data_IF_493150348183
#
_entry.id   IF_493150348183
#
_cell.length_a   1.000
_cell.length_b   1.000
_cell.length_c   1.000
_cell.angle_alpha   90.00
_cell.angle_beta   90.00
_cell.angle_gamma   90.00
#
_symmetry.space_group_name_H-M   'P 1'
#
loop_
_entity.id
_entity.type
_entity.pdbx_description
1 polymer ?
#
# COMPACT_ATOMS: atom_id res chain seq x y z
N UNK A 1 30.03 -3.84 -23.91
CA UNK A 1 29.36 -5.08 -23.48
C UNK A 1 29.11 -5.30 -25.18
N UNK A 2 29.36 -6.66 -25.84
CA UNK A 2 28.35 -6.46 -27.02
C UNK A 2 27.13 -6.95 -27.22
N UNK A 3 26.24 -6.29 -28.69
CA UNK A 3 25.16 -6.43 -28.74
C UNK A 3 24.32 -7.38 -28.21
N UNK A 4 24.87 -8.50 -28.67
CA UNK A 4 23.80 -9.78 -28.07
C UNK A 4 24.36 -10.29 -26.22
N UNK A 5 25.09 -9.72 -25.52
CA UNK A 5 25.12 -9.87 -24.46
C UNK A 5 24.01 -9.00 -23.41
N UNK A 6 24.10 -7.79 -24.05
CA UNK A 6 23.02 -6.71 -23.97
C UNK A 6 21.51 -7.19 -24.48
N UNK A 7 21.18 -7.81 -25.23
CA UNK A 7 20.06 -8.65 -25.77
C UNK A 7 19.61 -9.40 -24.81
N UNK A 8 20.50 -10.65 -24.35
CA UNK A 8 20.28 -11.68 -23.78
C UNK A 8 20.06 -11.39 -21.84
N UNK A 9 20.88 -9.79 -21.40
CA UNK A 9 20.06 -9.33 -20.56
C UNK A 9 19.21 -8.74 -20.06
N UNK A 10 18.52 -8.05 -21.23
CA UNK A 10 17.62 -7.50 -21.96
C UNK A 10 16.23 -8.74 -21.45
N UNK A 11 16.66 -9.69 -21.87
CA UNK A 11 15.51 -10.51 -21.83
C UNK A 11 14.66 -10.97 -20.82
N UNK A 12 16.18 -11.30 -19.81
CA UNK A 12 15.99 -11.86 -18.43
C UNK A 12 15.42 -10.83 -17.52
N UNK A 13 15.73 -9.19 -17.79
CA UNK A 13 15.00 -8.37 -17.00
C UNK A 13 13.35 -8.05 -17.10
N UNK A 14 13.08 -8.51 -18.82
CA UNK A 14 12.00 -8.21 -19.17
C UNK A 14 10.86 -9.25 -18.31
N UNK A 15 11.38 -10.49 -18.72
CA UNK A 15 11.19 -11.90 -18.16
C UNK A 15 10.48 -11.68 -16.36
N UNK A 16 11.71 -11.04 -16.14
CA UNK A 16 11.50 -11.18 -14.36
C UNK A 16 10.34 -9.98 -14.37
N UNK A 17 10.36 -8.76 -14.97
CA UNK A 17 9.51 -7.51 -14.46
C UNK A 17 8.37 -8.20 -15.00
N UNK A 18 7.82 -9.14 -15.76
CA UNK A 18 6.40 -9.27 -16.51
C UNK A 18 5.94 -10.30 -15.26
N UNK A 19 6.87 -11.34 -14.88
CA UNK A 19 6.49 -12.02 -13.70
C UNK A 19 6.27 -11.62 -12.27
N UNK A 20 7.03 -10.07 -12.20
CA UNK A 20 6.46 -9.35 -10.83
C UNK A 20 5.17 -8.53 -11.12
N UNK A 21 5.10 -8.34 -12.33
CA UNK A 21 3.93 -7.60 -12.63
C UNK A 21 2.67 -8.59 -12.37
N UNK A 22 2.86 -9.22 -12.94
CA UNK A 22 1.32 -10.70 -12.78
C UNK A 22 1.45 -11.01 -12.00
N UNK A 23 2.56 -11.16 -10.93
CA UNK A 23 2.72 -11.43 -9.01
C UNK A 23 1.63 -10.27 -8.29
N UNK A 24 1.78 -9.10 -8.67
CA UNK A 24 0.76 -7.59 -8.29
C UNK A 24 -0.45 -7.67 -8.69
N UNK A 25 -0.63 -8.23 -9.99
CA UNK A 25 -1.86 -8.23 -10.23
C UNK A 25 -2.95 -9.20 -9.93
N UNK A 26 -2.26 -10.57 -8.99
CA UNK A 26 -3.10 -11.66 -8.33
C UNK A 26 -3.05 -11.00 -7.09
N UNK A 27 -1.79 -10.25 -6.61
CA UNK A 27 -2.39 -9.62 -4.77
C UNK A 27 -3.17 -8.57 -4.78
N UNK A 28 -3.14 -7.38 -6.25
CA UNK A 28 -4.50 -6.60 -5.85
C UNK A 28 -5.59 -7.11 -6.44
N UNK A 29 -5.88 -8.34 -6.77
CA UNK A 29 -7.03 -8.78 -7.54
C UNK A 29 -8.82 -8.64 -6.14
N UNK A 30 -8.28 -9.10 -4.77
CA UNK A 30 -9.11 -9.05 -3.99
C UNK A 30 -9.83 -7.03 -3.91
N UNK A 31 -8.42 -6.28 -3.71
CA UNK A 31 -8.85 -4.93 -3.14
C UNK A 31 -9.45 -4.28 -5.02
N UNK A 32 -9.44 -4.77 -5.86
CA UNK A 32 -10.13 -4.40 -7.35
C UNK A 32 -11.24 -4.68 -7.18
N UNK A 33 -11.87 -5.91 -6.65
CA UNK A 33 -13.23 -6.25 -6.58
C UNK A 33 -13.97 -5.03 -5.80
N UNK A 34 -13.27 -4.49 -4.65
CA UNK A 34 -14.38 -3.77 -3.97
C UNK A 34 -14.06 -2.13 -4.20
N UNK A 35 -13.22 -1.69 -5.62
CA UNK A 35 -13.42 -0.24 -5.67
C UNK A 35 -13.29 -0.10 -7.39
N UNK A 36 -14.07 0.75 -7.71
CA UNK A 36 -14.29 0.84 -9.53
C UNK A 36 -12.43 1.55 -9.61
N UNK A 37 -12.29 2.36 -8.92
CA UNK A 37 -10.76 3.03 -9.48
C UNK A 37 -9.40 2.55 -9.68
N UNK A 38 -9.73 1.07 -8.76
CA UNK A 38 -8.77 0.02 -8.58
C UNK A 38 -9.02 -1.57 -9.57
N UNK A 39 -10.47 -1.32 -10.57
CA UNK A 39 -10.60 -2.38 -11.02
C UNK A 39 -10.39 -1.88 -12.32
N UNK A 40 -10.43 0.06 -12.70
CA UNK A 40 -9.75 0.02 -14.07
C UNK A 40 -8.28 0.48 -13.66
N UNK A 41 -7.55 0.49 -12.52
CA UNK A 41 -5.70 0.34 -12.52
C UNK A 41 -5.65 -0.88 -12.76
N UNK A 42 -6.51 -1.60 -12.38
CA UNK A 42 -5.72 -3.43 -12.75
C UNK A 42 -6.19 -4.09 -14.05
N UNK A 43 -7.12 -3.48 -14.68
CA UNK A 43 -7.59 -3.90 -16.44
C UNK A 43 -6.14 -3.22 -16.97
N UNK A 44 -6.08 -1.82 -16.82
CA UNK A 44 -4.91 -1.04 -17.17
C UNK A 44 -3.64 -2.00 -17.39
N UNK A 45 -3.33 -2.48 -16.30
CA UNK A 45 -2.00 -3.21 -15.76
C UNK A 45 -2.08 -4.90 -16.30
N UNK A 46 -3.31 -5.37 -16.40
CA UNK A 46 -4.02 -6.21 -17.69
C UNK A 46 -2.95 -6.07 -18.61
N UNK A 47 -3.73 -4.81 -19.44
CA UNK A 47 -3.08 -4.76 -21.11
C UNK A 47 -1.80 -4.95 -21.02
N UNK A 48 -1.63 -4.07 -19.82
CA UNK A 48 0.40 -3.75 -20.43
C UNK A 48 0.74 -4.77 -19.94
N UNK A 49 0.63 -5.79 -18.70
CA UNK A 49 1.36 -7.15 -18.71
C UNK A 49 1.26 -8.11 -19.55
N UNK A 50 -0.29 -8.08 -20.10
CA UNK A 50 -0.35 -9.22 -21.73
C UNK A 50 0.28 -8.41 -22.55
N UNK A 51 0.62 -7.40 -22.97
CA UNK A 51 1.52 -6.89 -23.69
C UNK A 51 2.50 -7.28 -23.89
N UNK A 52 3.64 -6.50 -22.76
CA UNK A 52 4.75 -7.51 -22.59
C UNK A 52 4.85 -9.25 -22.81
N UNK A 53 3.83 -9.53 -22.23
CA UNK A 53 3.95 -10.91 -22.28
C UNK A 53 3.63 -11.42 -23.55
N UNK A 54 2.75 -11.11 -24.49
CA UNK A 54 3.04 -11.76 -25.77
C UNK A 54 4.37 -11.68 -26.65
N UNK A 55 5.35 -10.80 -25.95
CA UNK A 55 6.87 -10.60 -26.93
C UNK A 55 7.90 -11.59 -26.53
N UNK A 56 7.60 -12.19 -25.49
CA UNK A 56 8.08 -12.93 -25.14
C UNK A 56 8.36 -14.36 -25.29
N UNK A 57 9.78 -14.73 -25.85
CA UNK A 57 9.99 -15.70 -27.10
C UNK A 57 9.08 -17.36 -27.06
N UNK A 58 8.97 -17.66 -25.83
CA UNK A 58 8.38 -18.93 -25.70
C UNK A 58 6.76 -19.05 -25.69
N UNK A 59 6.50 -17.60 -25.04
CA UNK A 59 4.53 -17.33 -25.54
C UNK A 59 4.22 -17.00 -27.12
N UNK A 60 5.62 -16.28 -27.67
CA UNK A 60 5.58 -16.18 -29.27
C UNK A 60 5.24 -17.26 -29.80
N UNK A 61 6.03 -18.07 -29.74
CA UNK A 61 6.31 -19.67 -30.17
C UNK A 61 5.20 -19.93 -30.31
N UNK A 62 4.58 -19.89 -28.85
CA UNK A 62 3.28 -20.64 -28.84
C UNK A 62 2.06 -20.27 -29.36
N UNK A 63 1.81 -19.15 -29.48
CA UNK A 63 1.57 -18.16 -29.99
C UNK A 63 1.26 -18.39 -31.76
N UNK A 64 2.17 -18.87 -32.32
CA UNK A 64 2.86 -19.07 -33.55
C UNK A 64 2.67 -20.24 -34.25
N UNK A 65 2.50 -21.20 -33.36
CA UNK A 65 2.28 -22.87 -33.21
C UNK A 65 0.56 -22.93 -33.26
N UNK A 66 -0.25 -22.24 -32.89
CA UNK A 66 -1.98 -22.02 -32.38
C UNK A 66 -2.36 -21.82 -33.26
N UNK A 67 -2.06 -20.44 -33.96
CA UNK A 67 -2.89 -19.35 -34.27
C UNK A 67 -2.11 -18.71 -36.23
N UNK A 68 -2.83 -19.39 -36.84
CA UNK A 68 -2.83 -18.40 -38.32
C UNK A 68 -2.40 -17.04 -38.46
N UNK A 69 -2.94 -16.76 -37.61
CA UNK A 69 -2.87 -15.05 -37.82
C UNK A 69 -2.00 -14.64 -36.77
N UNK A 70 -1.09 -15.49 -36.05
CA UNK A 70 -0.09 -15.58 -35.32
C UNK A 70 1.24 -15.31 -36.16
N UNK A 71 0.96 -15.79 -37.45
CA UNK A 71 2.51 -16.36 -38.32
C UNK A 71 3.01 -14.72 -38.16
N UNK A 72 2.04 -14.09 -38.80
CA UNK A 72 2.63 -12.38 -38.62
C UNK A 72 2.62 -12.06 -36.86
N UNK A 73 4.01 -12.23 -36.64
CA UNK A 73 4.64 -11.47 -35.59
C UNK A 73 3.90 -10.60 -34.96
N UNK A 74 3.75 -9.31 -36.02
CA UNK A 74 3.29 -8.32 -35.88
C UNK A 74 1.82 -8.25 -35.37
N UNK A 75 1.11 -8.65 -36.05
CA UNK A 75 -0.14 -8.00 -35.78
C UNK A 75 -1.27 -7.89 -34.58
N UNK A 76 -1.50 -9.60 -34.06
CA UNK A 76 -2.06 -9.34 -32.58
C UNK A 76 -1.37 -8.50 -31.78
N UNK A 77 0.15 -8.97 -31.73
CA UNK A 77 0.85 -8.13 -30.76
C UNK A 77 1.03 -6.75 -30.85
N UNK A 78 0.62 -6.03 -32.03
CA UNK A 78 0.49 -4.45 -32.09
C UNK A 78 -1.06 -4.19 -31.58
N UNK A 79 -1.42 -4.84 -32.32
CA UNK A 79 -3.34 -4.80 -32.05
C UNK A 79 -3.60 -4.52 -30.15
N UNK A 80 -2.98 -5.85 -29.72
CA UNK A 80 -2.95 -6.27 -28.35
C UNK A 80 -2.11 -4.18 -27.36
N UNK A 81 -0.92 -3.88 -28.14
CA UNK A 81 -0.63 -2.77 -27.83
C UNK A 81 -1.20 -1.62 -27.37
N UNK A 82 -1.88 -1.37 -29.19
CA UNK A 82 -2.84 -0.25 -29.25
C UNK A 82 -3.78 -0.79 -27.86
N UNK A 83 -4.66 -1.38 -27.83
CA UNK A 83 -5.48 -2.25 -26.43
C UNK A 83 -5.07 -1.54 -25.48
N UNK A 84 -4.20 -1.65 -25.01
CA UNK A 84 -3.12 -1.57 -24.02
C UNK A 84 -2.71 0.06 -23.86
N UNK A 85 -2.39 0.44 -24.40
CA UNK A 85 -2.40 1.62 -24.46
C UNK A 85 -3.59 3.18 -24.20
N UNK A 86 -4.97 1.99 -25.09
CA UNK A 86 -6.28 2.79 -24.72
C UNK A 86 -6.88 2.50 -23.27
N UNK A 87 -6.53 1.31 -22.64
CA UNK A 87 -6.69 1.41 -22.04
C UNK A 87 -6.01 1.81 -20.95
N UNK A 88 -4.99 1.91 -20.30
CA UNK A 88 -4.62 3.09 -19.81
C UNK A 88 -4.33 4.21 -19.80
N UNK A 89 -4.79 5.04 -21.00
CA UNK A 89 -5.30 6.47 -21.18
C UNK A 89 -6.73 6.62 -20.44
N UNK A 90 -7.76 5.37 -20.97
CA UNK A 90 -9.24 5.95 -19.63
C UNK A 90 -8.86 5.36 -18.45
N UNK A 91 -8.04 4.62 -17.59
CA UNK A 91 -7.55 4.76 -16.67
C UNK A 91 -7.12 6.24 -15.99
N UNK A 92 -6.01 7.02 -16.31
CA UNK A 92 -5.73 8.10 -16.19
C UNK A 92 -6.61 9.17 -16.02
N UNK A 93 -7.76 9.11 -17.47
CA UNK A 93 -8.78 10.04 -17.72
C UNK A 93 -9.65 9.77 -16.89
N UNK A 94 -10.39 8.56 -16.34
CA UNK A 94 -11.02 8.74 -15.14
C UNK A 94 -10.51 9.27 -14.17
N UNK A 95 -9.08 8.53 -13.57
CA UNK A 95 -8.96 9.33 -12.32
C UNK A 95 -8.95 10.80 -12.24
N UNK A 96 -8.96 11.68 -13.54
CA UNK A 96 -9.00 13.07 -13.64
C UNK A 96 -10.71 13.90 -14.09
N UNK A 97 -11.69 12.20 -13.71
CA UNK A 97 -13.11 12.70 -13.59
C UNK A 97 -13.08 13.33 -15.49
N UNK A 98 -12.55 13.21 -15.90
CA UNK A 98 -12.33 14.11 -17.67
C UNK A 98 -12.54 12.53 -19.12
N UNK A 99 -13.06 11.22 -18.60
CA UNK A 99 -13.35 10.36 -18.74
C UNK A 99 -14.19 10.47 -19.84
N UNK A 100 -14.24 10.13 -21.31
CA UNK A 100 -15.21 9.81 -22.59
C UNK A 100 -14.91 9.21 -23.05
N UNK A 101 -15.55 7.72 -22.95
CA UNK A 101 -14.89 6.62 -23.47
C UNK A 101 -14.76 6.37 -25.11
N UNK A 102 -15.80 6.93 -25.40
CA UNK A 102 -15.70 7.01 -27.20
C UNK A 102 -14.92 7.66 -27.78
N UNK A 103 -14.22 9.10 -26.81
CA UNK A 103 -13.27 9.38 -27.41
C UNK A 103 -11.95 8.46 -27.78
N UNK A 104 -11.64 7.59 -26.39
CA UNK A 104 -10.87 6.39 -26.44
C UNK A 104 -10.74 5.27 -27.59
N UNK A 105 -11.87 4.40 -27.08
CA UNK A 105 -12.21 3.46 -27.78
C UNK A 105 -12.52 3.60 -29.28
N UNK A 106 -13.02 4.56 -29.65
CA UNK A 106 -13.78 4.78 -31.27
C UNK A 106 -12.00 4.37 -31.64
N UNK A 107 -11.27 6.02 -31.43
CA UNK A 107 -9.93 6.00 -32.37
C UNK A 107 -9.33 4.46 -32.01
N UNK A 108 -8.95 3.87 -30.81
CA UNK A 108 -8.48 2.49 -30.57
C UNK A 108 -9.22 1.50 -31.76
N UNK A 109 -10.45 1.38 -32.09
CA UNK A 109 -10.92 0.51 -32.51
C UNK A 109 -10.59 1.07 -34.21
N UNK A 110 -10.53 2.53 -34.24
CA UNK A 110 -10.18 2.83 -36.25
C UNK A 110 -8.48 2.30 -35.92
N UNK A 111 -8.06 2.64 -35.04
CA UNK A 111 -6.58 2.23 -35.50
C UNK A 111 -5.93 0.82 -35.73
N UNK A 112 -6.94 0.15 -34.78
CA UNK A 112 -6.36 -1.69 -34.93
C UNK A 112 -7.35 -1.98 -36.72
N UNK A 113 -8.19 -1.30 -37.10
CA UNK A 113 -9.15 -1.67 -37.94
C UNK A 113 -8.05 -1.36 -39.32
N UNK A 114 -7.80 0.11 -39.19
CA UNK A 114 -6.67 0.35 -40.08
C UNK A 114 -5.14 -0.10 -39.93
N UNK A 115 -4.85 -1.22 -38.98
CA UNK A 115 -3.81 -1.62 -38.93
C UNK A 115 -3.78 -3.11 -39.72
N UNK A 116 -5.04 -3.92 -39.37
CA UNK A 116 -5.43 -5.03 -39.54
C UNK A 116 -5.62 -4.60 -41.57
N UNK A 117 -6.30 -3.73 -41.98
CA UNK A 117 -6.28 -3.54 -43.27
C UNK A 117 -4.28 -3.10 -44.32
N UNK A 118 -3.73 -2.30 -43.10
CA UNK A 118 -2.37 -2.45 -43.78
C UNK A 118 -1.40 -3.37 -43.65
N UNK A 119 -1.93 -4.05 -42.96
CA UNK A 119 -1.01 -5.58 -42.88
C UNK A 119 -1.89 -5.96 -44.21
N UNK A 120 -3.11 -6.32 -44.33
CA UNK A 120 -3.55 -6.95 -45.59
C UNK A 120 -3.53 -6.71 -47.05
N UNK A 121 -2.65 -5.09 -47.40
CA UNK A 121 -2.59 -4.47 -48.49
C UNK A 121 -1.28 -4.00 -48.91
N UNK A 122 -0.41 -3.44 -47.63
CA UNK A 122 0.69 -2.12 -48.27
C UNK A 122 1.68 -2.87 -47.50
N UNK A 123 1.82 -3.93 -46.42
CA UNK A 123 2.54 -4.41 -45.31
C UNK A 123 2.04 -5.57 -45.31
N UNK A 124 2.06 -6.72 -46.31
CA UNK A 124 2.08 -8.16 -45.87
C UNK A 124 3.27 -8.54 -44.76
N UNK A 125 2.94 -9.28 -43.87
CA UNK A 125 4.30 -9.86 -42.70
C UNK A 125 4.65 -8.45 -42.48
N UNK A 126 4.21 -7.73 -41.83
CA UNK A 126 4.34 -7.10 -40.97
C UNK A 126 5.04 -7.36 -39.64
N UNK A 127 6.07 -7.78 -39.82
CA UNK A 127 6.81 -8.47 -38.55
C UNK A 127 7.22 -8.27 -37.79
N UNK A 128 8.25 -9.01 -36.54
CA UNK A 128 8.67 -7.90 -35.26
C UNK A 128 9.78 -6.61 -35.64
N UNK A 129 9.59 -5.54 -35.24
CA UNK A 129 10.69 -5.32 -35.97
C UNK A 129 12.38 -5.42 -35.98
N UNK A 130 12.50 -6.12 -35.18
CA UNK A 130 13.81 -6.69 -35.13
C UNK A 130 14.38 -7.76 -36.43
N UNK A 131 13.35 -8.51 -36.66
CA UNK A 131 13.75 -9.56 -37.73
C UNK A 131 12.92 -9.07 -38.99
N UNK A 132 12.42 -8.38 -39.34
CA UNK A 132 11.79 -8.12 -40.95
C UNK A 132 12.33 -6.46 -41.38
N UNK A 133 12.73 -6.83 -42.23
CA UNK A 133 13.27 -5.38 -43.24
C UNK A 133 12.50 -4.22 -43.46
N UNK A 134 11.75 -4.31 -42.33
CA UNK A 134 10.34 -2.91 -43.02
C UNK A 134 10.89 -1.29 -43.41
N UNK A 135 10.55 -1.22 -44.24
CA UNK A 135 10.64 0.52 -44.86
C UNK A 135 10.11 1.15 -43.84
N UNK A 136 11.11 2.23 -43.64
CA UNK A 136 10.74 3.34 -42.82
C UNK A 136 9.56 4.37 -43.00
N UNK A 137 9.12 4.39 -44.30
CA UNK A 137 7.82 5.32 -45.11
C UNK A 137 6.67 4.28 -44.49
N UNK A 138 6.80 3.23 -43.86
CA UNK A 138 5.67 1.92 -43.43
C UNK A 138 4.46 3.16 -42.64
N UNK A 139 3.42 2.96 -43.80
CA UNK A 139 2.03 4.00 -42.76
C UNK A 139 1.50 2.71 -41.59
N UNK A 140 1.83 2.08 -41.63
CA UNK A 140 1.74 0.66 -40.67
C UNK A 140 2.73 1.09 -39.32
N UNK A 141 3.50 1.33 -39.29
CA UNK A 141 4.83 1.39 -38.34
C UNK A 141 4.42 2.99 -37.86
N UNK A 142 4.44 4.09 -38.80
CA UNK A 142 3.92 5.28 -38.65
C UNK A 142 2.46 5.44 -37.26
N UNK A 143 1.56 4.56 -37.95
CA UNK A 143 0.49 4.93 -37.85
C UNK A 143 0.41 4.13 -35.85
N UNK A 144 1.18 2.79 -35.67
CA UNK A 144 1.21 2.41 -34.60
C UNK A 144 2.14 3.25 -33.04
N UNK A 145 3.38 3.94 -33.84
CA UNK A 145 4.24 4.80 -33.51
C UNK A 145 3.25 5.74 -32.64
N UNK A 146 2.73 6.48 -33.80
CA UNK A 146 1.78 7.15 -33.13
C UNK A 146 0.51 7.04 -31.85
N UNK A 147 -0.30 5.92 -32.40
CA UNK A 147 -1.28 5.75 -31.40
C UNK A 147 -0.52 5.30 -29.75
N UNK A 148 0.95 4.96 -29.73
CA UNK A 148 1.16 4.26 -28.45
C UNK A 148 1.80 5.87 -28.11
N UNK A 149 2.42 6.71 -28.54
CA UNK A 149 3.09 8.33 -28.45
C UNK A 149 1.51 9.00 -27.70
N UNK A 150 0.62 8.94 -28.32
CA UNK A 150 -0.93 9.44 -27.97
C UNK A 150 -1.42 8.66 -26.82
N UNK A 151 -1.18 7.69 -26.42
CA UNK A 151 -1.66 6.95 -25.18
C UNK A 151 -0.61 7.08 -24.44
N UNK A 152 0.58 7.11 -24.21
CA UNK A 152 1.47 7.09 -23.29
C UNK A 152 1.85 8.67 -22.72
N UNK A 153 1.73 9.49 -23.92
CA UNK A 153 2.41 10.81 -23.26
C UNK A 153 1.80 11.60 -22.48
N UNK A 154 0.21 11.84 -22.48
CA UNK A 154 -0.71 12.47 -21.85
C UNK A 154 -0.49 11.44 -20.01
N UNK A 155 -0.28 10.01 -20.40
CA UNK A 155 -0.48 9.50 -19.10
C UNK A 155 1.11 9.88 -18.05
N UNK A 156 2.13 9.92 -18.96
CA UNK A 156 3.30 10.37 -18.35
C UNK A 156 3.43 11.76 -18.28
N UNK A 157 2.60 12.49 -18.29
CA UNK A 157 2.52 14.31 -17.94
C UNK A 157 1.76 14.47 -17.02
N UNK A 158 0.46 13.80 -17.23
CA UNK A 158 0.01 13.56 -15.68
C UNK A 158 0.49 13.11 -14.53
N UNK A 159 0.56 12.30 -14.56
CA UNK A 159 1.38 11.48 -13.76
C UNK A 159 2.55 12.03 -13.11
N UNK A 160 2.66 12.49 -13.46
CA UNK A 160 4.53 13.50 -13.45
C UNK A 160 3.99 14.64 -12.51
N UNK A 161 2.68 15.23 -13.52
CA UNK A 161 2.17 16.79 -12.97
C UNK A 161 1.49 16.33 -11.70
N UNK A 162 0.75 15.04 -11.04
CA UNK A 162 0.02 15.03 -9.93
C UNK A 162 1.05 14.91 -8.88
N UNK A 163 2.00 13.57 -9.10
CA UNK A 163 3.17 13.45 -8.74
C UNK A 163 3.93 14.73 -7.69
N UNK A 164 4.14 15.37 -8.58
CA UNK A 164 4.69 16.93 -7.72
C UNK A 164 4.09 17.34 -7.54
N UNK A 165 2.76 17.46 -7.62
CA UNK A 165 1.77 18.33 -6.30
C UNK A 165 1.60 17.33 -5.26
N UNK A 166 1.33 16.10 -5.24
CA UNK A 166 1.26 15.61 -4.21
C UNK A 166 2.70 15.43 -2.77
N UNK A 167 2.90 16.58 -2.49
CA UNK A 167 3.75 17.34 -1.14
C UNK A 167 3.60 16.36 -0.16
N UNK A 168 2.47 16.29 0.36
CA UNK A 168 2.40 15.71 1.39
C UNK A 168 2.11 14.45 1.71
N UNK A 169 1.77 13.85 0.47
CA UNK A 169 1.23 12.22 0.98
C UNK A 169 2.82 11.76 0.11
N UNK A 170 3.80 11.67 0.33
CA UNK A 170 5.04 10.97 0.47
C UNK A 170 4.86 9.29 -0.36
N UNK A 171 4.00 8.86 -0.45
CA UNK A 171 3.97 7.25 -0.45
C UNK A 171 2.88 7.65 -2.24
N UNK A 172 1.76 8.05 -1.93
CA UNK A 172 1.18 8.67 -3.15
C UNK A 172 2.12 9.61 -4.28
N UNK A 173 2.66 10.16 -4.27
CA UNK A 173 3.67 10.74 -4.88
C UNK A 173 4.93 9.71 -5.69
N UNK A 174 5.44 8.83 -4.56
CA UNK A 174 6.33 7.66 -5.37
C UNK A 174 5.48 6.92 -5.88
N UNK A 175 4.35 6.89 -5.76
CA UNK A 175 3.57 6.02 -6.50
C UNK A 175 3.19 6.48 -8.55
N UNK A 176 2.97 7.66 -8.14
CA UNK A 176 2.43 8.63 -9.31
C UNK A 176 4.31 8.66 -10.44
N UNK A 177 5.36 8.84 -9.56
CA UNK A 177 6.61 9.38 -10.59
C UNK A 177 7.13 8.02 -10.87
N UNK A 178 6.61 6.82 -10.45
CA UNK A 178 7.34 5.61 -11.01
C UNK A 178 6.55 5.18 -11.89
N UNK A 179 4.86 5.65 -12.07
CA UNK A 179 4.34 5.58 -13.56
C UNK A 179 4.40 6.63 -14.29
N UNK A 180 5.04 7.47 -13.56
CA UNK A 180 5.39 8.62 -14.69
C UNK A 180 6.60 8.40 -15.35
N UNK A 181 7.51 7.60 -14.93
CA UNK A 181 8.59 7.57 -15.37
C UNK A 181 8.34 6.28 -16.08
N UNK A 182 7.76 5.23 -16.07
CA UNK A 182 7.24 4.22 -16.59
C UNK A 182 6.55 4.14 -18.29
N UNK A 183 5.80 5.28 -17.74
CA UNK A 183 5.34 6.27 -19.12
C UNK A 183 6.36 6.73 -19.74
N UNK A 184 7.17 7.59 -19.48
CA UNK A 184 7.99 7.94 -20.25
C UNK A 184 8.91 7.04 -20.73
N UNK A 185 9.58 5.69 -20.02
CA UNK A 185 10.45 4.32 -20.83
C UNK A 185 9.34 4.23 -21.96
N UNK A 186 8.15 3.84 -21.61
CA UNK A 186 7.28 3.36 -23.07
C UNK A 186 7.62 4.41 -23.96
N UNK A 187 7.64 5.68 -24.15
CA UNK A 187 7.10 6.70 -24.89
C UNK A 187 8.89 6.25 -25.57
N UNK A 188 9.71 6.83 -24.91
CA UNK A 188 11.31 6.66 -24.91
C UNK A 188 11.26 5.28 -26.07
N UNK A 189 10.85 4.26 -25.83
CA UNK A 189 11.24 2.84 -26.72
C UNK A 189 10.22 3.35 -27.43
N UNK A 190 8.71 3.99 -27.78
CA UNK A 190 8.38 4.12 -29.74
C UNK A 190 9.35 5.21 -30.25
N UNK A 191 9.77 6.07 -29.43
CA UNK A 191 10.56 7.12 -30.30
C UNK A 191 11.94 6.31 -31.01
N UNK A 192 12.48 5.15 -30.31
CA UNK A 192 13.39 4.73 -30.38
C UNK A 192 13.57 3.50 -31.25
N UNK A 193 12.23 3.03 -31.49
CA UNK A 193 11.40 2.12 -33.07
C UNK A 193 11.71 3.39 -34.00
N UNK A 194 11.02 4.17 -33.78
CA UNK A 194 11.05 5.37 -34.82
C UNK A 194 12.48 5.67 -35.41
N UNK A 195 13.76 5.79 -34.76
CA UNK A 195 15.33 6.01 -34.43
C UNK A 195 15.17 5.21 -35.35
N UNK A 196 15.11 3.44 -34.69
CA UNK A 196 15.60 2.36 -35.65
C UNK A 196 15.33 2.07 -37.15
N UNK A 197 13.85 2.31 -36.98
CA UNK A 197 13.18 2.29 -38.93
C UNK A 197 13.86 3.58 -39.45
N UNK A 198 14.43 4.70 -39.06
CA UNK A 198 15.11 5.42 -40.16
C UNK A 198 16.34 5.37 -40.23
N UNK A 199 17.25 4.96 -39.33
CA UNK A 199 18.80 4.71 -39.48
C UNK A 199 19.55 3.35 -39.36
N UNK A 200 18.44 2.09 -38.66
CA UNK A 200 18.68 0.72 -38.35
C UNK A 200 20.28 0.26 -37.83
N UNK A 201 20.34 0.98 -36.84
CA UNK A 201 21.83 0.83 -36.30
C UNK A 201 21.59 -0.51 -35.23
N UNK A 202 22.13 -1.38 -35.38
CA UNK A 202 21.80 -3.05 -34.93
C UNK A 202 21.43 -2.63 -33.13
N UNK A 203 22.75 -2.01 -32.43
CA UNK A 203 22.83 -1.69 -30.84
C UNK A 203 21.36 -0.88 -30.31
N UNK A 204 20.93 -0.34 -31.41
CA UNK A 204 19.08 0.38 -31.02
C UNK A 204 18.43 -0.90 -30.75
N UNK A 205 18.23 -2.01 -31.76
CA UNK A 205 17.27 -3.18 -31.46
C UNK A 205 18.03 -4.36 -29.84
N UNK A 206 19.31 -4.19 -30.07
CA UNK A 206 19.77 -4.77 -28.65
C UNK A 206 18.88 -4.56 -27.14
N UNK A 207 18.65 -2.80 -27.63
CA UNK A 207 18.15 -2.42 -26.23
C UNK A 207 16.59 -2.54 -26.22
N UNK A 208 16.14 -2.80 -27.11
CA UNK A 208 13.95 -3.00 -27.12
C UNK A 208 14.11 -4.04 -25.56
N UNK A 209 14.52 -5.26 -25.09
CA UNK A 209 13.83 -5.90 -24.44
C UNK A 209 13.97 -5.61 -22.76
N UNK A 210 15.36 -4.71 -23.21
CA UNK A 210 16.14 -4.20 -21.42
C UNK A 210 14.73 -2.72 -21.61
N UNK A 211 14.59 -1.75 -22.31
CA UNK A 211 13.94 -1.01 -21.93
C UNK A 211 12.06 -1.57 -21.59
N UNK A 212 11.76 -2.60 -22.67
CA UNK A 212 10.57 -3.08 -22.02
C UNK A 212 10.76 -4.00 -20.86
N UNK A 213 11.42 -4.45 -20.38
CA UNK A 213 11.92 -4.78 -19.10
C UNK A 213 11.93 -3.49 -17.77
N UNK A 214 12.47 -2.73 -18.42
CA UNK A 214 12.44 -1.23 -17.32
C UNK A 214 11.39 -0.82 -17.26
N UNK A 215 10.58 -0.53 -18.25
CA UNK A 215 9.27 -0.13 -18.12
C UNK A 215 8.49 -1.21 -17.38
N UNK A 216 8.56 -2.45 -17.20
CA UNK A 216 7.58 -3.53 -16.80
C UNK A 216 7.85 -3.23 -15.38
N UNK A 217 9.18 -2.91 -14.79
CA UNK A 217 9.54 -2.55 -13.33
C UNK A 217 9.45 -1.55 -12.30
N UNK A 218 9.64 0.12 -13.76
CA UNK A 218 8.62 0.92 -13.25
C UNK A 218 7.21 1.14 -12.89
N UNK A 219 6.98 -0.06 -13.53
CA UNK A 219 5.41 -0.10 -13.82
C UNK A 219 4.50 -1.02 -12.24
N UNK A 220 5.78 -2.20 -12.12
CA UNK A 220 5.48 -3.04 -11.01
C UNK A 220 5.34 -2.23 -9.99
N UNK A 221 6.79 -1.32 -9.89
CA UNK A 221 7.26 -0.03 -8.55
C UNK A 221 6.00 0.50 -8.16
N UNK A 222 5.59 1.66 -9.60
CA UNK A 222 4.44 2.16 -9.21
C UNK A 222 3.14 1.60 -8.26
N UNK A 223 2.53 0.52 -9.17
CA UNK A 223 1.39 -0.22 -8.83
C UNK A 223 1.76 -1.14 -7.41
N UNK A 224 2.59 -1.36 -6.92
CA UNK A 224 2.94 -1.91 -5.65
C UNK A 224 2.55 -1.02 -4.53
N UNK A 225 2.91 0.06 -4.72
CA UNK A 225 3.49 1.18 -3.83
C UNK A 225 2.15 1.12 -2.93
N UNK A 226 0.56 1.44 -3.38
CA UNK A 226 -0.66 1.11 -2.48
C UNK A 226 -0.38 -0.40 -1.74
N UNK A 227 -0.28 -1.23 -2.29
CA UNK A 227 0.01 -2.37 -1.90
C UNK A 227 0.70 -2.67 -0.36
N UNK A 228 2.20 -1.96 -0.43
CA UNK A 228 3.11 -1.74 0.37
C UNK A 228 2.45 -0.98 1.46
N UNK A 229 1.80 -0.27 1.40
CA UNK A 229 1.30 0.95 2.73
C UNK A 229 0.28 0.28 3.32
N UNK A 230 -0.78 -0.49 2.60
CA UNK A 230 -1.78 -1.95 3.37
C UNK A 230 -0.97 -2.13 4.11
N UNK A 231 -0.37 -3.18 3.93
CA UNK A 231 0.41 -4.26 4.51
C UNK A 231 1.15 -3.41 5.78
N UNK A 232 1.81 -2.54 5.31
CA UNK A 232 2.85 -1.72 6.37
C UNK A 232 1.80 -1.31 7.55
N UNK A 233 0.34 -0.75 7.16
CA UNK A 233 -0.15 -0.55 8.13
C UNK A 233 -0.62 -1.79 9.02
N UNK A 234 -1.28 -2.45 8.31
CA UNK A 234 -1.86 -3.85 8.83
C UNK A 234 -0.71 -4.94 9.82
N UNK A 235 0.55 -4.83 9.52
CA UNK A 235 1.80 -4.99 10.33
C UNK A 235 2.19 -4.29 11.32
N UNK A 236 1.71 -2.56 11.07
CA UNK A 236 1.79 -2.57 12.39
C UNK A 236 0.79 -2.51 13.09
N UNK A 237 -0.52 -2.51 12.54
CA UNK A 237 -1.74 -2.67 13.57
C UNK A 237 -1.67 -3.95 14.25
N UNK A 238 -0.87 -4.81 13.86
CA UNK A 238 -0.91 -6.36 14.14
C UNK A 238 0.15 -6.25 15.17
N UNK A 239 1.09 -5.37 15.00
CA UNK A 239 2.19 -5.53 16.17
C UNK A 239 1.70 -4.69 17.41
N UNK A 240 0.90 -3.68 17.15
CA UNK A 240 0.34 -2.53 18.47
C UNK A 240 -0.56 -3.85 18.64
N UNK A 241 -1.51 -4.46 18.04
CA UNK A 241 -2.53 -5.22 18.81
C UNK A 241 -1.82 -6.69 19.83
N UNK A 242 -0.85 -7.33 19.26
CA UNK A 242 0.10 -8.00 20.20
C UNK A 242 0.74 -7.56 21.20
N UNK A 243 1.05 -6.60 21.04
CA UNK A 243 2.03 -5.94 22.09
C UNK A 243 1.14 -5.04 23.16
N UNK A 244 -0.19 -4.85 22.85
CA UNK A 244 -1.00 -4.68 23.58
C UNK A 244 -1.71 -5.23 24.27
N UNK A 245 -1.84 -6.83 24.05
CA UNK A 245 -2.31 -7.83 24.56
C UNK A 245 -2.15 -8.08 26.36
N UNK A 246 -0.80 -8.25 26.77
CA UNK A 246 -0.86 -8.52 27.97
C UNK A 246 -1.88 -7.29 28.61
N UNK A 247 -1.54 -6.29 28.37
CA UNK A 247 -2.08 -5.11 28.87
C UNK A 247 -3.59 -5.26 29.14
N UNK A 248 -4.23 -5.07 27.63
CA UNK A 248 -5.71 -5.76 27.55
C UNK A 248 -6.08 -6.87 28.75
N UNK A 249 -5.02 -7.60 28.77
CA UNK A 249 -5.99 -9.14 29.86
C UNK A 249 -5.62 -8.72 30.85
N UNK A 250 -4.17 -8.45 31.47
CA UNK A 250 -4.38 -8.12 32.74
C UNK A 250 -5.59 -6.80 33.44
N UNK A 251 -5.98 -5.37 32.81
CA UNK A 251 -6.97 -4.86 32.77
C UNK A 251 -8.58 -5.50 32.75
N UNK A 252 -9.04 -6.30 31.58
CA UNK A 252 -9.75 -7.25 31.53
C UNK A 252 -10.16 -8.15 32.39
N UNK A 253 -9.15 -8.97 33.04
CA UNK A 253 -9.12 -9.69 34.00
C UNK A 253 -9.61 -9.21 35.65
N UNK A 254 -9.33 -7.66 35.50
CA UNK A 254 -9.69 -6.88 36.69
C UNK A 254 -11.21 -6.52 36.76
N UNK A 255 -11.23 -5.86 35.14
CA UNK A 255 -12.45 -5.02 35.24
C UNK A 255 -13.17 -6.14 34.19
N UNK A 256 -14.25 -7.51 34.46
CA UNK A 256 -14.89 -8.71 33.34
C UNK A 256 -16.04 -7.80 32.18
N UNK A 257 -16.80 -6.97 33.28
CA UNK A 257 -18.04 -6.52 32.10
C UNK A 257 -17.69 -5.60 31.35
N UNK A 258 -16.66 -4.87 31.13
CA UNK A 258 -16.01 -4.02 29.71
C UNK A 258 -16.04 -5.08 28.52
N UNK A 259 -15.91 -6.16 28.25
CA UNK A 259 -15.13 -6.65 27.25
C UNK A 259 -16.58 -6.98 26.70
N UNK A 260 -16.65 -7.00 25.47
CA UNK A 260 -17.65 -7.36 24.59
C UNK A 260 -17.79 -8.96 24.04
N UNK A 261 -16.73 -9.74 23.98
CA UNK A 261 -16.14 -10.61 23.38
C UNK A 261 -15.38 -11.88 23.99
N UNK A 262 -15.40 -13.28 24.03
CA UNK A 262 -14.56 -13.96 24.52
C UNK A 262 -13.13 -13.45 24.23
N UNK A 263 -12.38 -13.89 25.42
CA UNK A 263 -10.41 -13.53 24.95
C UNK A 263 -10.08 -14.53 23.66
N UNK A 264 -9.48 -13.76 22.66
CA UNK A 264 -9.36 -14.16 21.91
C UNK A 264 -7.60 -14.65 22.16
N UNK A 265 -6.64 -16.01 22.16
CA UNK A 265 -5.41 -15.74 21.85
C UNK A 265 -5.00 -14.85 20.97
N UNK A 266 -3.69 -13.89 21.86
CA UNK A 266 -2.59 -13.52 20.68
C UNK A 266 -2.67 -13.92 19.20
N UNK A 267 -2.85 -15.22 18.86
CA UNK A 267 -2.25 -15.60 17.77
C UNK A 267 -3.63 -15.19 16.74
N UNK A 268 -4.50 -15.65 17.51
CA UNK A 268 -5.77 -16.01 16.75
C UNK A 268 -6.88 -14.07 16.28
N UNK A 269 -5.55 -13.31 17.60
CA UNK A 269 -5.77 -12.33 17.27
C UNK A 269 -5.87 -11.52 16.03
N UNK A 270 -4.32 -11.69 15.50
CA UNK A 270 -3.91 -11.41 14.38
C UNK A 270 -4.07 -12.13 13.18
N UNK A 271 -4.43 -13.12 13.01
CA UNK A 271 -4.88 -13.70 12.09
C UNK A 271 -6.19 -13.02 11.29
N UNK A 272 -6.50 -13.00 9.76
CA UNK A 272 -6.57 -12.35 9.24
C UNK A 272 -6.58 -11.00 7.84
N UNK A 273 -7.22 -10.81 7.52
CA UNK A 273 -7.14 -8.97 6.49
C UNK A 273 -6.86 -8.25 7.47
N UNK A 274 -6.08 -7.15 6.96
CA UNK A 274 -6.06 -5.58 7.46
C UNK A 274 -7.03 -5.04 7.75
N UNK A 275 -8.41 -5.37 7.31
CA UNK A 275 -9.69 -4.39 8.25
C UNK A 275 -9.58 -5.38 9.07
N UNK A 276 -9.83 -6.73 8.89
CA UNK A 276 -10.16 -7.57 10.56
C UNK A 276 -9.30 -6.71 11.59
N UNK A 277 -8.00 -7.17 11.51
CA UNK A 277 -7.04 -6.73 12.38
C UNK A 277 -7.15 -4.92 12.73
N UNK A 278 -7.46 -4.17 11.96
CA UNK A 278 -7.67 -2.85 12.43
C UNK A 278 -9.09 -2.80 13.29
N UNK A 279 -10.21 -3.62 12.64
CA UNK A 279 -11.59 -3.29 13.52
C UNK A 279 -11.09 -3.83 15.34
N UNK A 280 -10.55 -5.07 15.20
CA UNK A 280 -9.51 -5.82 16.80
C UNK A 280 -8.83 -4.71 17.48
N UNK A 281 -7.84 -4.34 16.95
CA UNK A 281 -7.07 -2.98 17.24
C UNK A 281 -7.79 -2.31 17.95
N UNK A 282 -9.19 -1.63 16.78
CA UNK A 282 -9.89 -0.64 17.65
C UNK A 282 -10.66 -0.59 18.43
N UNK A 283 -11.45 -2.20 18.83
CA UNK A 283 -11.60 -2.69 19.49
C UNK A 283 -10.68 -2.87 21.22
N UNK A 284 -10.08 -3.22 20.77
CA UNK A 284 -8.95 -3.68 22.59
C UNK A 284 -8.79 -2.24 22.70
N UNK A 285 -8.41 -1.38 22.32
CA UNK A 285 -7.95 -0.18 22.35
C UNK A 285 -9.12 0.55 23.00
N UNK A 286 -10.26 0.64 22.63
CA UNK A 286 -11.83 1.46 23.28
C UNK A 286 -11.63 0.88 24.86
N UNK A 287 -11.83 -0.78 24.93
CA UNK A 287 -12.02 -1.48 26.16
C UNK A 287 -11.04 -1.35 26.83
N UNK A 288 -9.54 -0.87 26.80
CA UNK A 288 -8.71 -0.79 27.95
C UNK A 288 -9.43 0.96 28.05
N UNK A 289 -9.36 1.46 26.93
CA UNK A 289 -9.71 3.05 27.80
C UNK A 289 -10.89 2.81 28.42
N UNK A 290 -11.86 2.35 28.14
CA UNK A 290 -13.20 2.18 29.41
C UNK A 290 -12.94 1.25 30.47
N UNK A 291 -11.76 0.17 30.37
CA UNK A 291 -11.43 -0.09 31.55
C UNK A 291 -10.61 1.14 32.80
N UNK A 292 -9.87 2.06 32.13
CA UNK A 292 -9.00 3.15 32.30
C UNK A 292 -9.93 3.82 33.38
N UNK A 293 -10.96 4.48 32.49
CA UNK A 293 -12.22 5.35 33.05
C UNK A 293 -12.55 4.37 34.19
N UNK A 294 -12.89 3.45 33.79
CA UNK A 294 -13.70 2.90 35.59
C UNK A 294 -12.40 2.89 37.04
N UNK A 295 -10.97 2.47 36.49
CA UNK A 295 -10.15 2.10 37.52
C UNK A 295 -10.12 3.82 38.25
N UNK A 296 -9.82 4.57 37.28
CA UNK A 296 -10.24 5.96 37.81
C UNK A 296 -10.88 6.32 38.88
N UNK A 297 -12.03 5.78 39.25
CA UNK A 297 -12.77 5.95 39.92
C UNK A 297 -12.47 5.45 41.39
N UNK A 298 -11.09 4.15 41.31
CA UNK A 298 -10.65 3.81 42.33
C UNK A 298 -9.11 4.45 43.11
N UNK A 299 -8.87 5.55 42.59
CA UNK A 299 -8.35 6.89 43.14
C UNK A 299 -7.97 8.11 42.80
N UNK A 300 -7.69 8.23 44.20
CA UNK A 300 -8.44 9.66 45.23
C UNK A 300 -7.09 10.99 44.21
N UNK A 301 -7.92 11.93 44.27
CA UNK A 301 -7.55 13.44 43.87
C UNK A 301 -5.86 13.46 44.40
N UNK A 302 -5.97 12.86 45.49
CA UNK A 302 -4.38 13.21 46.53
C UNK A 302 -3.53 12.12 45.53
N UNK A 303 -3.52 10.89 45.43
CA UNK A 303 -2.93 10.05 44.90
C UNK A 303 -2.23 10.52 43.51
N UNK A 304 -3.40 10.75 42.64
CA UNK A 304 -2.99 11.40 41.41
C UNK A 304 -2.20 12.35 41.66
N UNK A 305 -2.24 12.99 42.25
CA UNK A 305 -1.19 14.79 42.74
C UNK A 305 -0.10 14.18 42.96
N UNK A 306 0.09 13.19 43.69
CA UNK A 306 1.24 12.19 44.50
C UNK A 306 1.82 11.09 42.83
N UNK A 307 1.21 10.35 42.39
CA UNK A 307 1.68 10.65 40.74
C UNK A 307 2.20 11.13 40.23
N UNK A 308 1.93 12.41 39.99
CA UNK A 308 2.17 13.23 39.34
C UNK A 308 3.35 14.01 39.60
N UNK A 309 3.74 14.29 41.06
CA UNK A 309 4.65 14.75 42.11
C UNK A 309 6.59 13.74 41.74
N UNK A 310 5.54 12.75 41.82
CA UNK A 310 6.77 10.86 41.87
C UNK A 310 7.50 11.22 40.44
N UNK A 311 6.56 11.53 39.68
CA UNK A 311 6.90 11.27 38.18
C UNK A 311 8.16 12.34 37.84
N UNK A 312 7.28 13.85 38.08
CA UNK A 312 7.91 15.06 37.61
C UNK A 312 9.05 15.68 38.33
N UNK A 313 10.02 14.90 39.46
CA UNK A 313 10.27 14.88 40.26
C UNK A 313 11.66 14.22 39.76
N UNK A 314 11.62 13.34 38.61
CA UNK A 314 12.47 11.81 37.84
C UNK A 314 12.88 13.00 36.92
N UNK A 315 13.98 12.86 36.30
CA UNK A 315 14.44 13.45 34.96
C UNK A 315 14.44 12.16 33.94
N UNK A 316 12.75 12.61 33.84
CA UNK A 316 12.29 11.66 32.17
C UNK A 316 12.22 12.37 30.82
N UNK A 317 12.15 11.79 29.99
CA UNK A 317 12.04 12.53 28.55
C UNK A 317 10.29 12.71 28.57
N UNK A 318 9.75 14.20 28.09
CA UNK A 318 8.75 14.91 28.15
C UNK A 318 7.71 13.90 27.65
N UNK A 319 8.00 13.29 26.42
CA UNK A 319 6.59 12.23 25.90
C UNK A 319 7.00 10.43 26.84
N UNK A 320 7.26 10.25 27.89
CA UNK A 320 7.40 9.22 28.84
C UNK A 320 6.57 9.78 30.25
N UNK A 321 6.56 11.52 30.57
CA UNK A 321 6.29 11.77 31.80
C UNK A 321 4.37 11.73 31.86
N UNK A 322 3.62 11.71 31.22
CA UNK A 322 2.13 11.08 31.04
C UNK A 322 1.92 9.69 30.92
N UNK A 323 2.51 8.91 30.38
CA UNK A 323 2.38 7.35 30.34
C UNK A 323 3.12 6.86 31.74
N UNK A 324 3.78 7.68 32.37
CA UNK A 324 4.71 7.11 33.77
C UNK A 324 3.46 7.40 34.90
N UNK A 325 2.70 8.50 34.60
CA UNK A 325 1.94 9.02 35.45
C UNK A 325 0.93 8.12 35.62
N UNK A 326 0.52 7.95 33.94
CA UNK A 326 -0.58 6.79 34.10
C UNK A 326 -0.45 5.18 34.80
N UNK A 327 0.68 5.18 34.36
CA UNK A 327 1.18 3.85 35.26
C UNK A 327 1.36 3.44 36.83
N UNK A 328 1.64 5.09 36.79
CA UNK A 328 1.41 4.90 38.60
C UNK A 328 0.52 4.79 39.50
N UNK A 329 -0.69 5.48 38.82
CA UNK A 329 -2.16 5.82 39.07
C UNK A 329 -2.76 4.80 38.80
N UNK A 330 -2.67 4.14 37.96
CA UNK A 330 -3.19 2.42 37.44
C UNK A 330 -2.77 1.48 38.08
N UNK A 331 -1.59 1.40 38.56
CA UNK A 331 -0.91 0.29 39.84
C UNK A 331 -2.07 0.69 41.53
N UNK A 332 -1.89 1.98 41.43
CA UNK A 332 -2.53 2.14 42.87
C UNK A 332 -4.39 1.64 42.96
N UNK A 333 -4.52 2.07 41.46
CA UNK A 333 -5.90 1.80 41.20
C UNK A 333 -6.06 0.20 41.11
N UNK A 334 -5.53 -0.59 40.63
CA UNK A 334 -5.44 -2.10 40.49
C UNK A 334 -5.52 -2.75 42.40
N UNK A 335 -4.55 -2.22 42.91
CA UNK A 335 -4.47 -2.34 44.21
C UNK A 335 -5.44 -2.38 45.31
N UNK A 336 -5.85 -0.96 45.26
CA UNK A 336 -7.48 -0.63 45.83
C UNK A 336 -8.66 -1.68 45.31
N UNK A 337 -8.58 -1.77 44.23
CA UNK A 337 -9.59 -2.34 43.46
C UNK A 337 -9.67 -3.97 44.32
N UNK A 338 -8.06 -4.38 44.12
CA UNK A 338 -7.81 -5.90 44.52
C UNK A 338 -8.49 -5.89 46.69
N UNK A 339 -8.28 -4.84 46.88
CA UNK A 339 -8.62 -4.47 47.96
C UNK A 339 -10.16 -4.13 48.41
N UNK A 340 -10.68 -4.73 47.33
CA UNK A 340 -12.58 -4.56 47.54
C UNK A 340 -12.92 -2.89 47.72
N UNK A 341 -12.31 -1.69 47.98
CA UNK A 341 -12.43 -0.55 47.63
C UNK A 341 -13.87 -0.12 46.64
N UNK A 342 -14.83 0.77 47.49
CA UNK A 342 -15.99 1.14 46.80
C UNK A 342 -15.05 2.32 45.66
N UNK A 343 -15.65 2.22 44.63
CA UNK A 343 -15.41 3.48 43.72
C UNK A 343 -15.75 5.01 44.06
N UNK A 344 -15.37 5.52 44.05
CA UNK A 344 -15.90 6.84 44.38
C UNK A 344 -15.37 7.85 42.84
N UNK A 345 -16.77 8.38 42.67
CA UNK A 345 -16.45 9.39 41.35
C UNK A 345 -15.58 10.51 41.43
N UNK A 346 -14.47 10.16 40.22
CA UNK A 346 -13.64 11.42 40.42
C UNK A 346 -13.69 12.31 39.41
N UNK A 347 -13.75 13.80 40.17
CA UNK A 347 -14.07 15.04 39.22
C UNK A 347 -12.74 15.39 38.14
N UNK A 348 -11.82 14.53 38.47
CA UNK A 348 -11.01 14.73 37.29
C UNK A 348 -10.82 13.69 36.37
N UNK A 349 -12.17 12.35 36.21
CA UNK A 349 -12.25 11.61 35.43
C UNK A 349 -12.73 12.59 34.07
N UNK A 350 -13.36 13.56 33.39
CA UNK A 350 -13.71 14.07 32.61
C UNK A 350 -12.45 14.57 31.95
N UNK A 351 -11.72 14.93 32.43
CA UNK A 351 -10.06 15.35 31.02
C UNK A 351 -9.39 14.29 30.52
N UNK A 352 -10.02 13.76 29.50
CA UNK A 352 -9.55 12.94 28.93
C UNK A 352 -8.64 14.03 27.63
N UNK A 353 -7.20 13.54 27.42
CA UNK A 353 -6.85 14.31 26.42
C UNK A 353 -7.49 13.82 25.20
N UNK A 354 -7.66 14.90 24.56
CA UNK A 354 -8.31 14.99 22.66
C UNK A 354 -7.03 14.14 22.03
N UNK A 355 -7.06 12.81 21.98
CA UNK A 355 -6.37 11.90 21.26
C UNK A 355 -7.08 11.89 19.88
N UNK A 356 -6.23 12.43 18.83
CA UNK A 356 -6.37 12.31 17.18
C UNK A 356 -6.53 11.19 16.83
N UNK A 357 -7.21 10.21 17.33
CA UNK A 357 -7.51 9.11 16.19
C UNK A 357 -6.92 7.96 17.27
N UNK A 358 -7.46 6.76 16.38
CA UNK A 358 -6.36 5.27 17.64
C UNK A 358 -5.50 5.07 17.17
N UNK A 359 -4.63 5.50 16.25
CA UNK A 359 -3.53 5.56 16.03
C UNK A 359 -2.56 6.35 17.26
N UNK A 360 -2.82 7.07 17.78
CA UNK A 360 -1.96 8.05 19.06
C UNK A 360 -2.33 7.43 20.38
N UNK A 361 -3.69 7.10 20.25
CA UNK A 361 -4.26 6.01 21.36
C UNK A 361 -3.52 5.10 21.71
N UNK A 362 -3.30 4.13 20.52
CA UNK A 362 -2.48 2.56 20.30
C UNK A 362 -1.13 3.75 20.88
N UNK A 363 -0.62 4.46 20.61
CA UNK A 363 1.07 4.80 20.65
C UNK A 363 1.30 4.72 22.09
N UNK A 364 -0.08 5.82 22.56
CA UNK A 364 -0.23 6.52 24.23
C UNK A 364 -0.06 5.16 25.07
N UNK A 365 -1.21 4.23 24.90
CA UNK A 365 -1.18 2.94 25.58
C UNK A 365 0.23 1.52 25.61
N UNK A 366 0.78 1.46 24.32
CA UNK A 366 2.14 0.89 24.46
C UNK A 366 2.98 1.89 25.01
N UNK A 367 3.34 3.03 25.44
CA UNK A 367 3.79 3.84 26.23
C UNK A 367 3.61 3.59 27.52
N UNK A 368 2.52 3.78 27.78
CA UNK A 368 1.77 3.21 29.35
C UNK A 368 2.18 1.68 29.94
N UNK A 369 1.99 1.16 28.64
CA UNK A 369 2.60 -0.70 29.05
C UNK A 369 4.09 -0.51 29.17
N UNK A 370 5.08 0.25 28.45
CA UNK A 370 6.62 0.53 28.68
C UNK A 370 6.71 0.74 29.82
N UNK A 371 5.79 2.30 30.66
CA UNK A 371 6.22 2.90 31.43
C UNK A 371 5.88 2.22 32.91
N UNK A 372 4.94 0.61 32.82
CA UNK A 372 4.79 0.10 33.90
C UNK A 372 5.92 -0.74 34.12
N UNK A 373 7.35 -0.62 33.58
CA UNK A 373 8.68 -1.21 33.80
C UNK A 373 9.69 -0.76 33.94
N UNK A 374 9.34 0.94 33.94
CA UNK A 374 10.40 1.36 34.35
C UNK A 374 10.54 1.59 36.18
N UNK A 375 11.56 2.03 36.56
CA UNK A 375 12.38 2.22 38.26
C UNK A 375 11.49 3.14 39.01
N UNK A 376 11.14 4.56 38.02
CA UNK A 376 10.75 5.41 38.75
C UNK A 376 8.86 4.26 39.17
N UNK A 377 8.09 4.26 38.19
CA UNK A 377 6.89 3.80 38.12
C UNK A 377 6.80 2.29 39.25
N UNK A 378 7.80 1.20 39.59
CA UNK A 378 7.79 0.39 40.09
C UNK A 378 8.65 0.88 42.10
N UNK A 379 9.32 1.87 41.97
CA UNK A 379 9.50 2.43 43.00
C UNK A 379 8.25 3.54 43.84
N UNK A 380 7.19 3.32 43.00
CA UNK A 380 5.58 4.19 43.15
C UNK A 380 5.32 3.74 44.28
N UNK A 381 5.47 4.06 45.81
CA UNK A 381 4.26 4.01 46.29
C UNK A 381 3.05 4.75 46.77
N UNK A 382 2.05 4.04 47.14
CA UNK A 382 1.11 4.67 48.09
C UNK A 382 0.99 5.57 49.25
N UNK A 383 0.62 6.77 49.08
CA UNK A 383 0.38 7.63 49.88
C UNK A 383 0.25 7.38 51.50
N UNK A 384 0.73 7.66 52.86
CA UNK A 384 0.35 7.03 54.06
C UNK A 384 -0.98 6.81 54.00
N UNK A 385 -1.74 8.14 53.77
CA UNK A 385 -3.31 8.35 54.13
C UNK A 385 -4.42 7.65 53.12
N UNK A 386 -3.78 6.66 52.28
CA UNK A 386 -4.28 5.95 51.12
C UNK A 386 -4.25 4.76 51.80
N UNK A 387 -2.95 4.33 52.78
CA UNK A 387 -2.49 2.82 53.06
C UNK A 387 -3.86 2.62 54.27
N UNK A 388 -4.02 3.78 55.07
CA UNK A 388 -4.59 4.29 56.76
C UNK A 388 -5.88 3.45 56.22
N UNK A 389 -6.68 4.55 54.98
CA UNK A 389 -8.59 4.23 54.50
C UNK A 389 -8.60 3.23 54.57
N UNK A 390 -7.90 2.26 53.89
CA UNK A 390 -8.08 0.57 53.49
C UNK A 390 -8.08 0.15 54.39
N UNK A 391 -7.25 -0.05 55.59
CA UNK A 391 -6.98 -0.51 56.55
C UNK A 391 -8.13 -0.59 57.21
N UNK A 392 -9.13 0.47 57.51
CA UNK A 392 -10.18 0.19 58.55
C UNK A 392 -11.82 0.42 57.36
N UNK A 393 -11.24 0.15 56.30
CA UNK A 393 -12.79 -0.63 56.39
C UNK A 393 -12.70 -2.69 55.52
N UNK A 394 -11.61 -3.09 56.38
CA UNK A 394 -12.15 -4.30 56.70
C UNK A 394 -13.20 -4.44 57.66
N UNK A 395 -14.21 -5.36 57.10
CA UNK A 395 -15.11 -5.75 58.49
C UNK A 395 -14.96 -6.70 59.27
N UNK A 396 -14.79 -6.35 60.61
CA UNK A 396 -14.30 -7.54 61.00
C UNK A 396 -15.62 -8.30 61.19
N UNK A 397 -15.34 -9.66 60.86
CA UNK A 397 -15.90 -11.08 61.42
C UNK A 397 -15.17 -11.80 61.68
#
# INVERSE_FOLDING_TARGET
MPPSSLYALGERVELLGALALWLVIVLRWPTARRSHQQKMLLIAVIGLAGSITVYLDPVTAALNSTFTFAESCGLFMNAWGVLSSALILDFVLAAMSRRHPWLIYGPMVLTIGALIVLNDTIAPHAGCVTTEAVPWYSPFWWLLVAAHLVGTIPCAVLCMRYGRRARDDRPLRTGLLLLAAGFTSSSVFWVVVLAFLLARPAWLGALFPLNIGVTAWLMTAGVCMPLALTLRRAARNASALWRLHPLWRDLTEAIPHVTLERPHTRIRAVLGGPQAIHLRLYRQVIEIRDVLLILKDYVTPEVMAHARRHVTSQALPEEQIEPAITACWLHAALWAKTAAATPQPNPLATESPTHDGLRSEADFLLAVLRARTLPTVRSFELPPDARTRHASTTPTK
#
